data_IF_157465234185
#
_entry.id   IF_157465234185
#
_cell.length_a   1.000
_cell.length_b   1.000
_cell.length_c   1.000
_cell.angle_alpha   90.00
_cell.angle_beta   90.00
_cell.angle_gamma   90.00
#
_symmetry.space_group_name_H-M   'P 1'
#
loop_
_entity.id
_entity.type
_entity.pdbx_description
1 polymer ?
#
# COMPACT_ATOMS: atom_id res chain seq x y z
N UNK A 1 11.04 42.84 -8.51
CA UNK A 1 9.69 42.03 -8.75
C UNK A 1 9.99 41.12 -7.52
N UNK A 2 9.57 41.77 -6.27
CA UNK A 2 9.63 40.87 -4.89
C UNK A 2 9.37 39.68 -5.01
N UNK A 3 9.99 38.68 -5.01
CA UNK A 3 9.87 36.92 -5.14
C UNK A 3 8.23 36.42 -3.97
N UNK A 4 7.69 35.72 -5.00
CA UNK A 4 6.72 35.65 -3.68
C UNK A 4 6.94 34.55 -2.94
N UNK A 5 7.86 34.02 -2.64
CA UNK A 5 8.47 33.15 -1.70
C UNK A 5 8.74 33.94 -0.64
N UNK A 6 8.96 35.17 -0.44
CA UNK A 6 9.32 36.25 0.56
C UNK A 6 8.34 36.68 1.56
N UNK A 7 6.73 36.44 1.17
CA UNK A 7 5.69 36.67 1.87
C UNK A 7 4.85 34.91 2.37
N UNK A 8 5.78 34.01 1.96
CA UNK A 8 5.18 32.57 2.99
C UNK A 8 5.49 32.67 4.02
N UNK A 9 4.43 32.97 5.19
CA UNK A 9 4.94 32.56 6.84
C UNK A 9 5.94 31.43 6.62
N UNK A 10 7.01 31.77 7.59
CA UNK A 10 8.20 30.92 8.13
C UNK A 10 7.30 29.56 8.53
N UNK A 11 6.37 29.13 9.49
CA UNK A 11 5.61 28.65 9.87
C UNK A 11 4.71 27.35 8.88
N UNK A 12 4.49 28.38 8.38
CA UNK A 12 3.48 27.75 7.21
C UNK A 12 4.97 27.00 5.93
N UNK A 13 5.67 27.76 5.64
CA UNK A 13 6.78 27.40 4.94
C UNK A 13 7.29 25.84 5.65
N UNK A 14 7.44 25.85 6.87
CA UNK A 14 8.26 24.72 7.64
C UNK A 14 7.14 23.49 7.45
N UNK A 15 5.59 23.28 7.68
CA UNK A 15 4.90 22.98 7.89
C UNK A 15 4.82 22.38 6.29
N UNK A 16 4.50 23.14 5.31
CA UNK A 16 4.46 22.54 3.95
C UNK A 16 6.38 21.63 3.36
N UNK A 17 7.44 21.93 3.73
CA UNK A 17 8.12 21.17 3.51
C UNK A 17 8.67 19.68 4.34
N UNK A 18 7.94 19.85 5.60
CA UNK A 18 7.49 18.91 6.33
C UNK A 18 6.21 17.94 5.40
N UNK A 19 5.36 18.18 5.05
CA UNK A 19 4.40 17.44 3.93
C UNK A 19 4.93 17.20 3.06
N UNK A 20 6.48 17.53 2.36
CA UNK A 20 6.49 17.61 1.07
C UNK A 20 8.06 16.70 1.31
N UNK A 21 8.42 15.93 2.37
CA UNK A 21 9.27 15.13 2.12
C UNK A 21 8.49 13.75 2.13
N UNK A 22 7.09 13.74 2.52
CA UNK A 22 6.82 12.20 1.76
C UNK A 22 5.41 12.24 0.76
N UNK A 23 5.70 12.83 0.21
CA UNK A 23 4.57 13.26 -0.88
C UNK A 23 3.85 12.34 -2.07
N UNK A 24 4.58 10.94 -1.81
CA UNK A 24 4.14 9.56 -2.38
C UNK A 24 3.33 8.56 -1.33
N UNK A 25 3.46 8.81 -0.12
CA UNK A 25 2.52 7.92 0.79
C UNK A 25 1.22 7.46 0.82
N UNK A 26 0.50 8.86 0.39
CA UNK A 26 -1.02 8.05 0.43
C UNK A 26 -1.35 7.07 -1.20
N UNK A 27 -0.17 7.99 -2.61
CA UNK A 27 -0.30 6.90 -3.14
C UNK A 27 0.29 5.43 -3.51
N UNK A 28 1.35 5.29 -2.56
CA UNK A 28 2.03 4.14 -2.16
C UNK A 28 1.00 2.96 -0.95
N UNK A 29 0.37 3.54 -0.41
CA UNK A 29 -0.68 2.84 1.18
C UNK A 29 -1.73 2.10 -0.18
N UNK A 30 -2.50 3.43 -1.43
CA UNK A 30 -2.97 2.76 -2.08
C UNK A 30 -3.02 1.58 -3.13
N UNK A 31 -1.70 1.75 -3.37
CA UNK A 31 -0.76 0.43 -4.35
C UNK A 31 -0.78 -0.60 -3.54
N UNK A 32 -0.29 -0.46 -2.27
CA UNK A 32 -0.70 -2.01 -1.19
C UNK A 32 -1.81 -2.69 -1.44
N UNK A 33 -2.80 -1.87 -0.83
CA UNK A 33 -4.11 -2.03 -0.62
C UNK A 33 -4.85 -2.56 -1.87
N UNK A 34 -4.41 -2.01 -3.34
CA UNK A 34 -5.16 -2.98 -4.50
C UNK A 34 -4.33 -3.55 -4.52
N UNK A 35 -2.76 -4.42 -4.45
CA UNK A 35 -2.87 -5.51 -4.78
C UNK A 35 -3.06 -6.93 -3.91
N UNK A 36 -2.91 -6.09 -2.17
CA UNK A 36 -3.68 -7.30 -1.27
C UNK A 36 -5.06 -7.66 -1.62
N UNK A 37 -5.88 -6.57 -1.87
CA UNK A 37 -7.27 -6.64 -2.70
C UNK A 37 -7.17 -7.61 -3.64
N UNK A 38 -6.49 -7.30 -4.36
CA UNK A 38 -6.45 -8.54 -5.81
C UNK A 38 -5.86 -9.71 -5.45
N UNK A 39 -5.10 -9.46 -4.42
CA UNK A 39 -4.30 -11.03 -4.13
C UNK A 39 -5.77 -11.68 -3.65
N UNK A 40 -6.48 -11.10 -2.37
CA UNK A 40 -7.37 -11.75 -1.28
C UNK A 40 -8.72 -11.91 -2.43
N UNK A 41 -8.81 -11.54 -3.16
CA UNK A 41 -9.80 -12.16 -4.49
C UNK A 41 -9.46 -13.14 -5.05
N UNK A 42 -8.57 -13.53 -5.28
CA UNK A 42 -7.56 -14.32 -6.13
C UNK A 42 -7.63 -15.55 -5.67
N UNK A 43 -7.06 -15.63 -4.07
CA UNK A 43 -7.44 -16.47 -2.91
C UNK A 43 -8.72 -16.83 -2.85
N UNK A 44 -9.45 -16.18 -3.06
CA UNK A 44 -11.13 -16.41 -2.37
C UNK A 44 -11.82 -17.30 -3.62
N UNK A 45 -11.44 -16.70 -5.15
CA UNK A 45 -11.78 -17.61 -6.08
C UNK A 45 -11.13 -19.27 -6.41
N UNK A 46 -10.00 -19.28 -5.99
CA UNK A 46 -9.16 -20.46 -5.58
C UNK A 46 -9.91 -21.30 -4.52
N UNK A 47 -10.19 -20.62 -3.17
CA UNK A 47 -10.94 -21.56 -2.15
C UNK A 47 -12.83 -21.63 -2.68
N UNK A 48 -13.18 -21.24 -3.36
CA UNK A 48 -14.67 -21.72 -3.96
C UNK A 48 -14.56 -22.36 -4.73
N UNK A 49 -13.24 -22.48 -5.92
CA UNK A 49 -12.90 -23.39 -6.52
C UNK A 49 -12.43 -24.62 -6.15
N UNK A 50 -11.80 -24.83 -5.33
CA UNK A 50 -11.40 -26.20 -4.03
C UNK A 50 -12.56 -26.70 -3.73
N UNK A 51 -13.38 -25.99 -3.17
CA UNK A 51 -14.84 -26.32 -2.21
C UNK A 51 -15.56 -26.59 -3.28
N UNK A 52 -16.25 -26.25 -3.89
CA UNK A 52 -17.06 -26.83 -5.31
C UNK A 52 -16.42 -28.02 -6.30
N UNK A 53 -15.12 -28.93 -5.46
CA UNK A 53 -14.80 -29.66 -6.23
C UNK A 53 -13.52 -29.93 -7.18
N UNK A 54 -13.59 -28.57 -7.76
CA UNK A 54 -12.44 -28.13 -8.79
C UNK A 54 -10.71 -28.04 -8.67
N UNK A 55 -10.30 -29.03 -9.19
CA UNK A 55 -8.82 -29.05 -9.29
C UNK A 55 -8.48 -27.78 -9.13
N UNK A 56 -7.39 -27.21 -8.20
CA UNK A 56 -6.31 -25.74 -8.10
C UNK A 56 -4.92 -26.48 -8.36
N UNK A 57 -4.18 -26.46 -9.28
CA UNK A 57 -2.69 -26.47 -8.83
C UNK A 57 -2.07 -26.25 -8.17
N UNK A 58 -1.20 -26.57 -7.39
CA UNK A 58 -0.11 -26.67 -6.20
C UNK A 58 0.40 -24.96 -6.43
N UNK A 59 1.27 -25.29 -7.93
CA UNK A 59 1.59 -23.88 -8.02
C UNK A 59 0.75 -22.66 -8.17
N UNK A 60 -0.31 -22.99 -8.87
CA UNK A 60 -1.17 -21.69 -8.68
C UNK A 60 -1.55 -21.20 -7.11
N UNK A 61 -1.82 -22.39 -6.23
CA UNK A 61 -1.87 -21.78 -4.82
C UNK A 61 -0.43 -21.09 -4.19
N UNK A 62 0.18 -21.89 -4.39
CA UNK A 62 1.59 -21.00 -3.79
C UNK A 62 2.14 -19.70 -4.79
N UNK A 63 1.67 -19.63 -5.75
CA UNK A 63 2.39 -18.30 -6.55
C UNK A 63 0.76 -17.58 -5.59
N UNK A 64 -0.06 -17.46 -5.69
CA UNK A 64 -1.48 -17.05 -5.08
C UNK A 64 -1.29 -16.70 -3.70
N UNK A 65 -0.60 -17.68 -3.15
CA UNK A 65 -0.05 -17.43 -1.32
C UNK A 65 0.91 -16.44 -1.30
N UNK A 66 1.83 -16.53 -1.86
CA UNK A 66 2.88 -15.85 -1.91
C UNK A 66 2.57 -14.37 -2.20
N UNK A 67 2.02 -14.09 -3.11
CA UNK A 67 1.14 -12.92 -3.50
C UNK A 67 0.69 -12.52 -2.72
N UNK A 68 -0.80 -13.24 -1.48
CA UNK A 68 -1.24 -12.75 -0.52
C UNK A 68 -0.33 -12.33 0.77
N UNK A 69 0.30 -12.97 1.14
CA UNK A 69 1.60 -12.64 2.20
C UNK A 69 2.34 -11.69 1.69
N UNK A 70 3.10 -11.23 0.67
CA UNK A 70 4.11 -10.22 0.34
C UNK A 70 2.97 -9.16 0.49
N UNK A 71 2.00 -9.08 -0.62
CA UNK A 71 1.08 -7.66 -0.34
C UNK A 71 0.61 -7.30 1.30
N UNK A 72 0.41 -8.36 1.94
CA UNK A 72 -0.08 -8.63 3.33
C UNK A 72 1.03 -7.90 3.90
N UNK A 73 2.13 -8.48 4.03
CA UNK A 73 3.36 -8.02 4.90
C UNK A 73 3.51 -6.27 4.21
N UNK A 74 3.83 -6.24 3.09
CA UNK A 74 4.17 -4.54 2.80
C UNK A 74 3.58 -3.83 3.17
N UNK A 75 2.16 -4.09 3.39
CA UNK A 75 0.56 -3.07 3.47
C UNK A 75 1.24 -2.92 5.56
N UNK A 76 1.16 -4.08 6.22
CA UNK A 76 1.60 -4.00 7.38
C UNK A 76 3.03 -3.07 7.73
N UNK A 77 4.09 -3.47 7.13
CA UNK A 77 5.43 -2.74 7.39
C UNK A 77 4.76 -1.20 6.79
N UNK A 78 4.24 -1.03 5.95
CA UNK A 78 3.90 0.76 5.42
C UNK A 78 3.09 1.16 6.61
N UNK A 79 2.43 0.95 6.98
CA UNK A 79 1.49 0.61 7.96
C UNK A 79 2.33 1.37 9.59
N UNK A 80 3.20 -0.01 9.75
CA UNK A 80 3.94 0.58 11.18
C UNK A 80 5.17 1.38 10.87
N UNK A 81 5.54 2.17 9.88
CA UNK A 81 6.11 3.19 9.63
C UNK A 81 5.69 4.53 9.26
N UNK A 82 4.36 4.59 9.29
CA UNK A 82 2.92 6.02 9.77
C UNK A 82 3.42 6.25 11.12
N UNK A 83 3.22 5.08 11.83
CA UNK A 83 3.33 5.27 13.48
C UNK A 83 4.70 5.16 14.30
N UNK A 84 5.57 5.12 13.57
CA UNK A 84 7.18 5.66 14.14
C UNK A 84 6.84 6.88 13.84
N UNK A 85 6.56 7.58 12.83
CA UNK A 85 6.94 8.52 12.16
C UNK A 85 6.29 10.14 12.94
N UNK A 86 4.67 9.63 13.61
CA UNK A 86 3.57 10.61 14.36
C UNK A 86 3.97 10.92 15.74
#
# INVERSE_FOLDING_TARGET
MADPASRLDPELKARLLQEARTPWRGLRRALWLALFASAAVGAATMALRASSGGVVPLSDLGIQGLALLMSGALLWWDRNRDSAES
#
